data_IF_116934471885
#
_entry.id   IF_116934471885
#
_cell.length_a   1.000
_cell.length_b   1.000
_cell.length_c   1.000
_cell.angle_alpha   90.00
_cell.angle_beta   90.00
_cell.angle_gamma   90.00
#
_symmetry.space_group_name_H-M   'P 1'
#
loop_
_entity.id
_entity.type
_entity.pdbx_description
1 polymer ?
#
# COMPACT_ATOMS: atom_id res chain seq x y z
N UNK A 1 8.88 25.89 8.99
CA UNK A 1 8.64 25.67 7.50
C UNK A 1 7.77 26.26 7.63
N UNK A 2 7.15 27.30 6.20
CA UNK A 2 6.00 28.26 6.08
C UNK A 2 4.97 26.99 5.64
N UNK A 3 3.62 26.97 6.47
CA UNK A 3 3.00 26.76 6.10
C UNK A 3 2.20 27.16 4.57
N UNK A 4 2.30 25.92 3.36
CA UNK A 4 1.79 26.30 2.26
C UNK A 4 0.55 26.49 2.06
N UNK A 5 -0.74 27.31 2.16
CA UNK A 5 -1.86 27.42 2.45
C UNK A 5 -2.65 26.28 0.99
N UNK A 6 -4.05 25.90 1.40
CA UNK A 6 -4.11 24.83 0.39
C UNK A 6 -5.09 25.57 -0.87
N UNK A 7 -5.03 26.50 -1.40
CA UNK A 7 -5.24 27.52 -2.32
C UNK A 7 -3.65 27.34 -2.86
N UNK A 8 -2.69 27.47 -2.20
CA UNK A 8 -1.40 27.65 -2.88
C UNK A 8 -0.91 25.89 -3.65
N UNK A 9 -1.34 24.61 -2.75
CA UNK A 9 -1.27 23.46 -3.37
C UNK A 9 -2.02 23.25 -4.70
N UNK A 10 -3.10 23.31 -4.49
CA UNK A 10 -4.07 23.75 -5.32
C UNK A 10 -3.93 24.09 -6.72
N UNK A 11 -3.26 25.17 -6.76
CA UNK A 11 -2.30 26.13 -7.85
C UNK A 11 -1.36 25.52 -8.38
N UNK A 12 -0.46 25.18 -7.26
CA UNK A 12 0.91 23.91 -8.08
C UNK A 12 -0.01 22.88 -8.56
N UNK A 13 -0.79 22.34 -8.28
CA UNK A 13 -1.31 20.65 -8.56
C UNK A 13 -2.09 21.07 -9.94
N UNK A 14 -2.70 22.36 -10.13
CA UNK A 14 -3.33 22.38 -11.43
C UNK A 14 -2.22 22.84 -12.74
N UNK A 15 -1.27 24.15 -11.71
CA UNK A 15 0.23 24.51 -12.96
C UNK A 15 0.94 23.13 -13.13
N UNK A 16 1.13 22.41 -11.94
CA UNK A 16 1.51 20.71 -12.92
C UNK A 16 1.02 20.04 -13.96
N UNK A 17 -0.18 20.33 -13.66
CA UNK A 17 -1.02 19.56 -14.99
C UNK A 17 -1.27 20.16 -16.14
N UNK A 18 -0.87 21.51 -15.77
CA UNK A 18 -0.96 21.88 -17.52
C UNK A 18 0.41 22.08 -18.06
N UNK A 19 1.48 21.93 -17.19
CA UNK A 19 2.87 21.87 -17.89
C UNK A 19 2.67 20.45 -18.44
N UNK A 20 2.62 19.17 -17.84
CA UNK A 20 2.15 18.17 -18.58
C UNK A 20 1.59 18.04 -19.89
N UNK A 21 0.21 18.61 -19.92
CA UNK A 21 -0.26 18.51 -20.99
C UNK A 21 -0.02 19.42 -22.49
N UNK A 22 1.08 20.74 -22.13
CA UNK A 22 1.79 21.57 -23.30
C UNK A 22 2.74 20.79 -23.78
N UNK A 23 3.32 19.95 -23.39
CA UNK A 23 4.70 19.04 -23.54
C UNK A 23 4.11 18.24 -24.85
N UNK A 24 3.03 17.63 -24.81
CA UNK A 24 2.07 16.54 -25.78
C UNK A 24 1.71 17.73 -27.20
N UNK A 25 2.07 19.01 -27.42
CA UNK A 25 0.83 19.56 -28.44
C UNK A 25 1.81 19.87 -29.36
N UNK A 26 3.03 18.98 -29.31
CA UNK A 26 3.81 19.55 -31.39
C UNK A 26 3.76 17.58 -32.01
N UNK A 27 2.88 17.72 -32.20
CA UNK A 27 2.13 16.31 -33.35
C UNK A 27 0.89 15.37 -33.25
N UNK A 28 -0.12 16.32 -33.01
CA UNK A 28 -1.34 15.67 -33.42
C UNK A 28 -1.86 16.07 -34.58
N UNK A 29 -1.32 14.82 -35.68
CA UNK A 29 -2.47 14.80 -36.22
C UNK A 29 -3.88 14.54 -35.87
N UNK A 30 -4.69 15.07 -37.05
CA UNK A 30 -6.00 15.25 -36.05
C UNK A 30 -7.11 13.84 -36.43
N UNK A 31 -6.76 12.73 -34.98
CA UNK A 31 -7.81 11.73 -35.10
C UNK A 31 -8.44 11.71 -34.00
N UNK A 32 -9.54 11.83 -33.80
CA UNK A 32 -11.08 11.98 -32.74
C UNK A 32 -10.37 12.40 -31.45
N UNK A 33 -10.57 13.81 -30.85
CA UNK A 33 -10.29 14.40 -29.25
C UNK A 33 -11.22 13.71 -28.32
N UNK A 34 -10.50 12.04 -28.55
CA UNK A 34 -10.70 11.99 -26.74
C UNK A 34 -10.00 12.46 -25.73
N UNK A 35 -10.59 12.98 -25.17
CA UNK A 35 -10.85 14.15 -23.88
C UNK A 35 -9.99 12.85 -22.81
N UNK A 36 -9.00 13.43 -22.41
CA UNK A 36 -8.21 12.95 -21.47
C UNK A 36 -8.97 12.36 -19.53
N UNK A 37 -9.10 10.93 -20.42
CA UNK A 37 -10.36 10.94 -19.28
C UNK A 37 -9.40 10.45 -17.69
N UNK A 38 -9.97 11.90 -17.06
CA UNK A 38 -9.39 11.62 -15.68
C UNK A 38 -10.06 10.66 -14.57
N UNK A 39 -9.52 10.17 -14.01
CA UNK A 39 -10.30 9.01 -13.02
C UNK A 39 -10.33 9.70 -11.78
N UNK A 40 -10.77 10.33 -10.82
CA UNK A 40 -11.11 10.12 -9.50
C UNK A 40 -11.87 9.48 -8.59
N UNK A 41 -10.47 8.64 -7.67
CA UNK A 41 -11.63 7.46 -7.03
C UNK A 41 -11.11 8.20 -5.41
N UNK A 42 -11.56 7.43 -4.18
CA UNK A 42 -11.08 8.19 -2.67
C UNK A 42 -11.35 7.39 -1.85
N UNK A 43 -11.05 7.40 -0.43
CA UNK A 43 -11.00 6.10 0.44
C UNK A 43 -11.30 7.12 1.59
N UNK A 44 -12.18 6.59 2.63
CA UNK A 44 -12.02 7.30 4.05
C UNK A 44 -12.38 5.80 4.74
N UNK A 45 -11.58 5.94 5.66
CA UNK A 45 -11.87 4.79 7.19
C UNK A 45 -12.06 5.17 8.02
N UNK A 46 -12.80 5.19 9.10
CA UNK A 46 -12.58 5.37 10.59
C UNK A 46 -12.84 4.56 11.58
N UNK A 47 -11.31 4.15 12.35
CA UNK A 47 -11.19 3.06 13.66
C UNK A 47 -12.03 3.47 14.70
N UNK A 48 -12.41 2.63 15.64
CA UNK A 48 -12.81 2.75 16.92
C UNK A 48 -12.23 1.26 17.66
N UNK A 49 -11.75 2.06 18.30
CA UNK A 49 -10.14 0.35 19.61
C UNK A 49 -11.19 0.75 20.70
N UNK A 50 -11.35 -0.44 21.47
CA UNK A 50 -11.20 -0.66 22.82
C UNK A 50 -10.12 -1.60 23.28
N UNK A 51 -9.48 -0.62 24.40
CA UNK A 51 -8.58 -0.99 25.27
C UNK A 51 -8.64 -0.94 26.62
N UNK A 52 -7.59 -0.19 26.99
CA UNK A 52 -7.31 0.06 28.00
C UNK A 52 -8.19 1.50 27.95
N UNK A 53 -8.20 2.41 26.79
CA UNK A 53 -9.47 3.24 26.47
C UNK A 53 -10.09 3.22 25.26
N UNK A 54 -10.64 3.90 24.99
CA UNK A 54 -11.63 3.83 23.69
C UNK A 54 -10.81 5.07 22.91
N UNK A 55 -10.50 4.61 21.71
CA UNK A 55 -9.63 5.52 20.95
C UNK A 55 -10.17 5.82 19.45
N UNK A 56 -10.49 6.69 18.72
CA UNK A 56 -11.26 7.22 17.26
C UNK A 56 -10.00 7.41 16.92
N UNK A 57 -10.09 6.75 15.85
CA UNK A 57 -9.13 7.18 14.45
C UNK A 57 -9.69 7.34 13.07
N UNK A 58 -9.19 8.22 12.22
CA UNK A 58 -9.53 7.94 10.73
C UNK A 58 -8.10 7.59 10.27
N UNK A 59 -7.75 6.49 9.94
CA UNK A 59 -6.54 6.07 9.65
C UNK A 59 -6.04 6.51 8.54
N UNK A 60 -6.89 6.53 7.35
CA UNK A 60 -7.02 7.07 6.30
C UNK A 60 -8.45 7.95 5.95
N UNK A 61 -8.01 8.66 5.08
CA UNK A 61 -8.52 9.37 4.17
C UNK A 61 -8.14 10.19 3.20
N UNK A 62 -8.15 9.51 2.03
CA UNK A 62 -7.54 9.82 0.38
C UNK A 62 -8.23 10.17 -1.02
N UNK A 63 -7.32 11.21 -1.58
CA UNK A 63 -8.13 11.17 -3.01
C UNK A 63 -6.78 11.06 -3.75
N UNK A 64 -7.61 10.16 -4.85
CA UNK A 64 -6.52 9.76 -6.00
C UNK A 64 -7.25 10.02 -7.08
N UNK A 65 -6.14 10.59 -8.04
CA UNK A 65 -6.52 11.18 -9.51
C UNK A 65 -5.06 10.55 -10.16
N UNK A 66 -6.20 10.09 -11.48
CA UNK A 66 -5.31 9.09 -12.43
C UNK A 66 -5.57 9.67 -13.76
N UNK A 67 -4.56 9.47 -14.78
CA UNK A 67 -5.07 9.40 -16.27
C UNK A 67 -3.93 8.32 -16.93
N UNK A 68 -3.63 9.10 -17.94
CA UNK A 68 -2.75 7.93 -19.02
C UNK A 68 -1.15 7.95 -18.33
N UNK A 69 -1.09 6.97 -17.95
CA UNK A 69 0.50 7.25 -17.00
C UNK A 69 0.57 8.08 -16.16
N UNK A 70 -0.11 8.62 -15.30
CA UNK A 70 0.13 9.53 -14.48
C UNK A 70 -0.91 9.17 -13.12
N UNK A 71 -0.38 9.34 -11.78
CA UNK A 71 -0.86 9.32 -10.53
C UNK A 71 -0.63 10.74 -9.54
N UNK A 72 -1.69 11.01 -9.09
CA UNK A 72 -1.06 11.69 -7.80
C UNK A 72 -2.33 10.99 -6.63
N UNK A 73 -1.91 10.50 -5.54
CA UNK A 73 -2.36 10.38 -4.86
C UNK A 73 -2.11 11.56 -2.93
N UNK A 74 -3.31 11.78 -2.34
CA UNK A 74 -3.29 12.25 -1.30
C UNK A 74 -3.63 11.63 0.13
N UNK A 75 -3.01 12.28 0.87
CA UNK A 75 -3.83 11.34 2.46
C UNK A 75 -3.87 12.73 3.14
N UNK A 76 -4.85 12.57 4.09
CA UNK A 76 -5.27 13.54 5.02
C UNK A 76 -4.72 12.79 6.64
N UNK A 77 -4.07 13.47 6.89
CA UNK A 77 -3.23 13.57 8.40
C UNK A 77 -2.59 14.28 9.24
N UNK A 78 -3.57 14.41 10.62
CA UNK A 78 -2.91 15.44 11.11
C UNK A 78 -3.31 16.50 10.87
N UNK A 79 -5.19 17.10 9.87
CA UNK A 79 -5.44 17.95 9.59
C UNK A 79 -4.23 18.35 8.25
N UNK A 80 -3.90 17.92 7.98
CA UNK A 80 -2.76 18.03 6.50
C UNK A 80 -3.20 17.62 5.83
N UNK A 81 -2.83 17.82 4.38
CA UNK A 81 -3.30 16.91 3.06
C UNK A 81 -1.39 17.00 2.67
N UNK A 82 -1.47 15.60 2.79
CA UNK A 82 0.02 15.23 2.08
C UNK A 82 -0.09 14.39 0.89
N UNK A 83 0.74 14.36 0.40
CA UNK A 83 1.23 13.65 -1.11
C UNK A 83 1.72 12.30 -0.74
N UNK A 84 0.87 11.51 -0.99
CA UNK A 84 1.41 9.97 -1.16
C UNK A 84 2.08 9.46 -2.13
N UNK A 85 1.68 9.82 -3.26
CA UNK A 85 2.00 9.25 -4.58
C UNK A 85 1.98 10.71 -5.63
N UNK A 86 3.05 10.66 -6.28
CA UNK A 86 3.27 11.44 -7.68
C UNK A 86 3.91 11.33 -8.51
N UNK A 87 2.92 10.35 -9.57
CA UNK A 87 3.86 9.39 -10.72
C UNK A 87 3.83 9.37 -12.09
N UNK A 88 5.03 9.16 -13.09
CA UNK A 88 4.50 8.93 -13.51
C UNK A 88 5.11 7.38 -14.46
N UNK A 89 4.34 6.59 -14.90
CA UNK A 89 4.48 5.44 -15.60
C UNK A 89 4.69 5.12 -17.06
N UNK A 90 5.71 4.68 -17.47
CA UNK A 90 5.72 4.38 -19.00
C UNK A 90 5.60 3.43 -19.59
N UNK A 91 4.87 2.84 -20.12
CA UNK A 91 5.36 1.53 -20.70
C UNK A 91 6.03 1.17 -22.04
N UNK A 92 7.25 1.04 -21.72
CA UNK A 92 8.51 0.66 -22.93
C UNK A 92 8.23 -0.26 -23.75
N UNK A 93 7.87 -1.33 -22.96
CA UNK A 93 7.41 -2.71 -24.02
C UNK A 93 6.42 -3.33 -23.43
N UNK A 94 5.77 -4.20 -23.30
CA UNK A 94 4.80 -5.48 -23.19
C UNK A 94 5.58 -6.13 -21.77
N UNK A 95 5.16 -6.26 -20.59
CA UNK A 95 5.31 -6.24 -19.37
C UNK A 95 6.31 -5.89 -19.09
N UNK A 96 6.92 -4.24 -19.53
CA UNK A 96 8.24 -3.49 -18.45
C UNK A 96 7.30 -2.17 -18.83
N UNK A 97 7.61 -2.08 -17.19
CA UNK A 97 7.28 -0.19 -16.92
C UNK A 97 8.45 0.38 -16.61
N UNK A 98 8.53 1.97 -16.74
CA UNK A 98 9.54 3.00 -15.95
C UNK A 98 8.58 3.72 -15.49
N UNK A 99 9.01 4.11 -13.95
CA UNK A 99 8.36 5.34 -13.32
C UNK A 99 9.17 5.93 -12.77
N UNK A 100 8.59 7.03 -12.95
CA UNK A 100 9.08 8.32 -12.40
C UNK A 100 8.35 8.87 -10.98
N UNK A 101 9.12 9.89 -9.92
CA UNK A 101 8.54 10.44 -9.25
C UNK A 101 8.25 9.85 -7.31
N UNK A 102 7.28 10.04 -6.97
CA UNK A 102 7.02 9.71 -5.90
C UNK A 102 6.32 8.38 -5.71
N UNK A 103 6.94 7.57 -5.15
CA UNK A 103 5.75 6.21 -5.23
C UNK A 103 6.33 5.24 -3.82
N UNK A 104 5.53 4.05 -3.71
CA UNK A 104 5.70 3.26 -2.93
C UNK A 104 7.34 2.39 -3.13
N UNK A 105 7.75 2.47 -2.32
CA UNK A 105 9.00 1.14 -2.37
C UNK A 105 8.71 -0.15 -2.46
N UNK A 106 8.95 -0.91 -3.59
CA UNK A 106 8.83 -2.31 -4.21
C UNK A 106 9.34 -3.53 -2.65
N UNK A 107 9.35 -3.31 -1.41
CA UNK A 107 9.48 -4.39 -0.36
C UNK A 107 8.68 -5.05 0.28
N UNK A 108 8.07 -6.17 0.36
CA UNK A 108 7.39 -7.18 0.27
C UNK A 108 6.10 -7.41 -0.11
N UNK A 109 5.18 -7.54 0.49
CA UNK A 109 3.71 -7.66 0.34
C UNK A 109 3.17 -6.42 1.29
N UNK A 110 3.70 -5.67 1.85
CA UNK A 110 2.71 -5.09 2.76
C UNK A 110 2.40 -3.64 2.18
N UNK A 111 3.66 -3.35 0.97
CA UNK A 111 3.41 -2.08 -0.08
C UNK A 111 2.29 -1.86 -0.80
N UNK A 112 1.71 -2.77 -0.47
CA UNK A 112 0.03 -2.69 -1.56
C UNK A 112 -1.01 -2.99 -0.20
N UNK A 113 -0.51 -2.91 1.09
CA UNK A 113 -1.83 -3.08 1.91
C UNK A 113 -1.66 -1.91 2.42
N UNK A 114 -1.31 -0.42 2.37
CA UNK A 114 -1.59 0.64 2.95
C UNK A 114 -2.41 1.00 2.74
N UNK A 115 -3.34 1.17 2.07
CA UNK A 115 -4.75 0.87 2.08
C UNK A 115 -5.81 0.43 2.37
N UNK A 116 -7.26 1.07 3.57
CA UNK A 116 -8.07 -0.11 3.71
C UNK A 116 -8.61 -0.72 2.77
N UNK A 117 -8.86 -0.41 1.67
CA UNK A 117 -9.74 -1.08 0.59
C UNK A 117 -8.63 -2.44 0.10
N UNK A 118 -7.67 -2.17 -0.31
CA UNK A 118 -6.92 -3.16 -0.02
C UNK A 118 -6.58 -4.12 0.85
N UNK A 119 -6.35 -3.73 1.85
CA UNK A 119 -5.95 -4.41 3.27
C UNK A 119 -7.81 -5.19 4.47
N UNK A 120 -7.41 -6.75 4.42
CA UNK A 120 -8.54 -7.07 4.87
C UNK A 120 -8.17 -6.89 6.41
N UNK A 121 -7.71 -6.99 7.02
CA UNK A 121 -7.03 -6.40 8.50
C UNK A 121 -7.57 -4.77 8.68
N UNK A 122 -7.72 -5.17 9.89
CA UNK A 122 -7.67 -3.29 10.78
C UNK A 122 -6.29 -3.21 11.33
N UNK A 123 -5.15 -4.11 11.31
CA UNK A 123 -3.65 -3.70 11.53
C UNK A 123 -2.91 -3.74 10.26
N UNK A 124 -1.85 -2.97 10.00
CA UNK A 124 -1.00 -3.35 8.82
C UNK A 124 0.29 -4.14 9.68
N UNK A 125 0.62 -4.74 8.58
CA UNK A 125 1.98 -6.04 8.96
C UNK A 125 2.97 -4.46 9.23
N UNK A 126 3.35 -3.79 8.76
CA UNK A 126 4.58 -2.64 8.86
C UNK A 126 3.57 -1.38 8.07
N UNK A 127 4.59 -0.29 8.18
CA UNK A 127 4.68 0.69 7.74
C UNK A 127 5.17 0.52 6.29
N UNK A 128 4.80 1.65 5.14
CA UNK A 128 5.53 1.63 4.17
C UNK A 128 6.25 3.01 3.72
N UNK A 129 7.58 3.56 3.05
CA UNK A 129 8.31 4.42 2.75
C UNK A 129 7.53 4.62 1.12
N UNK A 130 7.29 6.03 1.07
CA UNK A 130 6.64 6.81 0.06
C UNK A 130 7.89 7.55 -0.80
N UNK A 131 8.59 7.33 -1.45
CA UNK A 131 10.44 7.78 -1.83
C UNK A 131 10.00 8.34 -3.50
N UNK A 132 11.07 9.74 -3.22
CA UNK A 132 11.09 10.19 -4.49
C UNK A 132 12.03 9.07 -5.77
N UNK A 133 11.89 8.87 -6.83
CA UNK A 133 12.93 8.26 -8.07
C UNK A 133 12.19 7.73 -9.18
N UNK A 134 13.07 6.85 -9.90
CA UNK A 134 13.21 6.08 -10.96
C UNK A 134 12.78 4.55 -10.21
N UNK A 135 11.31 3.83 -10.37
CA UNK A 135 10.95 2.92 -10.42
C UNK A 135 11.37 2.14 -12.13
N UNK A 136 11.70 0.95 -12.19
CA UNK A 136 11.64 -0.18 -13.23
C UNK A 136 10.57 -1.55 -12.85
N UNK A 137 9.46 -1.46 -13.59
CA UNK A 137 8.44 -2.82 -13.49
C UNK A 137 8.84 -4.09 -14.65
N UNK A 138 8.94 -4.77 -14.29
CA UNK A 138 9.10 -5.95 -14.95
C UNK A 138 8.11 -7.35 -14.67
N UNK A 139 7.12 -7.30 -15.65
CA UNK A 139 5.79 -8.62 -15.13
C UNK A 139 5.56 -9.36 -16.66
N UNK A 140 6.75 -10.57 -16.84
CA UNK A 140 5.82 -11.40 -17.62
C UNK A 140 6.07 -12.92 -17.62
N UNK A 141 5.53 -13.79 -18.07
CA UNK A 141 5.82 -15.30 -17.97
C UNK A 141 5.50 -15.76 -16.47
N UNK A 142 4.96 -15.16 -15.28
CA UNK A 142 4.59 -15.44 -13.87
C UNK A 142 5.50 -14.84 -13.16
N UNK A 143 6.89 -14.53 -14.14
CA UNK A 143 8.12 -13.54 -13.50
C UNK A 143 7.61 -12.20 -13.00
N UNK A 144 7.97 -11.61 -11.97
CA UNK A 144 7.85 -10.22 -11.48
C UNK A 144 9.48 -9.65 -11.06
N UNK A 145 9.81 -8.42 -11.39
CA UNK A 145 10.75 -7.88 -11.13
C UNK A 145 10.48 -6.73 -10.57
N UNK A 146 10.44 -5.68 -9.48
CA UNK A 146 10.26 -4.49 -9.25
C UNK A 146 11.27 -3.66 -8.68
N UNK A 147 11.95 -2.36 -9.24
CA UNK A 147 14.02 -2.27 -8.71
C UNK A 147 13.30 -0.88 -8.70
N UNK A 148 13.77 -0.05 -7.59
CA UNK A 148 13.67 1.75 -7.64
C UNK A 148 14.73 1.64 -6.93
N UNK A 149 15.21 2.90 -7.27
CA UNK A 149 16.00 3.87 -6.85
C UNK A 149 15.82 5.25 -6.71
N UNK A 150 16.02 5.66 -5.70
CA UNK A 150 15.79 7.07 -5.05
C UNK A 150 16.80 7.63 -4.11
N UNK A 151 16.92 9.29 -3.51
CA UNK A 151 17.01 9.61 -2.69
C UNK A 151 16.24 9.42 -1.46
N UNK A 152 16.46 9.28 -0.53
CA UNK A 152 15.99 10.00 0.95
C UNK A 152 15.95 11.02 1.05
N UNK A 153 14.66 11.22 1.73
CA UNK A 153 14.21 13.13 2.20
C UNK A 153 15.41 13.46 2.98
N UNK A 154 16.26 14.44 2.54
CA UNK A 154 17.02 14.93 3.01
C UNK A 154 17.04 14.68 5.00
N UNK A 155 17.96 13.96 4.92
CA UNK A 155 18.40 13.92 6.70
C UNK A 155 18.52 15.10 6.91
N UNK A 156 18.61 15.32 8.42
CA UNK A 156 19.00 17.22 8.72
C UNK A 156 20.69 17.61 8.78
N UNK A 157 21.14 16.42 7.94
CA UNK A 157 22.51 16.97 7.81
C UNK A 157 22.80 17.24 6.20
N UNK A 158 21.68 17.19 5.13
CA UNK A 158 22.03 17.94 3.82
C UNK A 158 22.29 16.53 3.11
N UNK A 159 22.50 15.25 3.13
CA UNK A 159 23.53 14.49 2.67
C UNK A 159 22.11 13.25 2.08
N UNK A 160 22.24 13.22 0.97
CA UNK A 160 21.33 12.98 0.45
C UNK A 160 21.97 11.51 -0.51
N UNK A 161 21.64 10.23 0.49
CA UNK A 161 22.02 8.81 0.18
C UNK A 161 21.13 8.17 -0.62
N UNK A 162 21.93 7.61 -1.79
CA UNK A 162 21.06 6.40 -2.76
C UNK A 162 20.68 5.84 -2.64
N UNK A 163 19.64 5.64 -2.17
CA UNK A 163 18.55 4.53 -1.79
C UNK A 163 18.29 3.28 -3.06
N UNK A 164 18.04 2.11 -3.20
CA UNK A 164 17.41 1.53 -3.50
C UNK A 164 16.91 0.36 -3.14
N UNK A 165 15.45 -0.06 -3.44
CA UNK A 165 14.93 -1.31 -3.25
C UNK A 165 14.44 -2.33 -4.49
N UNK A 166 14.25 -3.09 -4.52
CA UNK A 166 13.43 -4.34 -5.20
C UNK A 166 13.42 -5.97 -4.37
N UNK A 167 12.20 -5.84 -5.56
CA UNK A 167 11.33 -7.36 -5.25
C UNK A 167 11.47 -8.18 -6.42
N UNK A 168 11.43 -9.39 -6.11
CA UNK A 168 11.57 -9.91 -7.61
C UNK A 168 10.18 -11.16 -7.13
N UNK A 169 9.95 -11.74 -7.87
CA UNK A 169 8.15 -12.40 -7.82
C UNK A 169 8.11 -13.50 -8.83
N UNK A 170 7.50 -14.87 -8.38
CA UNK A 170 7.20 -15.57 -9.18
C UNK A 170 5.78 -15.95 -8.74
N UNK A 171 4.78 -15.85 -9.89
CA UNK A 171 3.86 -16.36 -9.64
C UNK A 171 3.47 -17.39 -10.77
N UNK A 172 2.37 -18.54 -9.70
CA UNK A 172 1.99 -20.02 -10.85
C UNK A 172 0.93 -20.00 -10.10
N UNK A 173 -0.05 -20.36 -10.63
CA UNK A 173 -1.26 -21.31 -10.44
C UNK A 173 -1.73 -22.83 -10.76
N UNK A 174 -1.98 -23.36 -9.01
CA UNK A 174 -1.46 -24.55 -9.20
C UNK A 174 -2.78 -25.25 -8.32
N UNK A 175 -3.91 -25.63 -8.99
CA UNK A 175 -5.12 -26.51 -9.25
C UNK A 175 -5.94 -25.60 -9.22
N UNK A 176 -6.09 -24.41 -9.09
CA UNK A 176 -6.85 -22.47 -9.63
C UNK A 176 -6.76 -22.63 -7.69
N UNK A 177 -5.42 -22.16 -7.50
CA UNK A 177 -4.99 -21.56 -6.19
C UNK A 177 -3.95 -21.27 -6.85
N UNK A 178 -3.62 -19.35 -6.90
CA UNK A 178 -2.82 -18.77 -7.29
C UNK A 178 -1.78 -18.58 -5.87
N UNK A 179 -1.06 -18.56 -6.28
CA UNK A 179 0.55 -18.46 -5.45
C UNK A 179 1.77 -17.55 -5.99
N UNK A 180 2.48 -16.57 -5.24
CA UNK A 180 3.18 -16.08 -5.51
C UNK A 180 4.41 -15.62 -4.61
N UNK A 181 5.79 -16.19 -4.96
CA UNK A 181 6.97 -16.40 -3.99
C UNK A 181 7.32 -14.78 -4.19
N UNK A 182 7.78 -14.04 -3.32
CA UNK A 182 8.69 -13.08 -3.92
C UNK A 182 9.80 -12.88 -2.55
N UNK A 183 11.16 -12.16 -3.10
CA UNK A 183 12.10 -12.04 -2.52
C UNK A 183 12.46 -10.13 -2.54
N UNK A 184 12.61 -9.89 -1.29
CA UNK A 184 12.78 -8.22 -1.83
C UNK A 184 13.97 -8.17 -1.03
N UNK A 185 14.69 -6.56 -1.47
CA UNK A 185 16.30 -6.30 -0.44
C UNK A 185 16.28 -4.96 -0.93
N UNK A 186 16.91 -4.47 0.05
CA UNK A 186 17.37 -3.12 -0.25
C UNK A 186 18.67 -2.45 0.34
N UNK A 187 18.65 -1.61 0.03
CA UNK A 187 20.37 -0.48 0.27
C UNK A 187 21.14 -0.91 1.82
N UNK A 188 19.55 -1.08 2.72
CA UNK A 188 20.10 -1.24 3.76
C UNK A 188 20.11 -1.88 4.39
N UNK A 189 20.54 -3.32 3.73
CA UNK A 189 20.57 -4.73 4.14
C UNK A 189 19.67 -5.06 4.76
N UNK A 190 18.58 -5.32 4.12
CA UNK A 190 17.10 -5.55 4.90
C UNK A 190 16.80 -6.86 3.93
N UNK A 191 16.33 -7.72 4.58
CA UNK A 191 16.25 -8.90 3.25
C UNK A 191 14.75 -9.69 3.54
N UNK A 192 13.80 -10.11 2.70
CA UNK A 192 12.63 -10.22 3.47
C UNK A 192 12.04 -11.21 1.89
N UNK A 193 11.58 -12.55 2.53
CA UNK A 193 11.12 -13.18 1.80
C UNK A 193 9.42 -13.42 1.92
N UNK A 194 8.55 -13.58 1.10
CA UNK A 194 7.25 -13.27 1.19
C UNK A 194 6.26 -14.80 0.07
N UNK A 195 5.84 -14.99 0.85
CA UNK A 195 4.60 -15.95 -0.07
C UNK A 195 3.00 -15.95 0.25
N UNK A 196 2.34 -15.56 -0.90
CA UNK A 196 1.02 -15.42 -0.89
C UNK A 196 0.53 -16.50 -1.88
N UNK A 197 -0.64 -16.87 -1.73
CA UNK A 197 -1.75 -18.00 -1.75
C UNK A 197 -2.97 -17.87 -1.73
N UNK A 198 -3.79 -17.91 -2.78
CA UNK A 198 -5.26 -17.90 -2.48
C UNK A 198 -6.32 -18.16 -3.82
N UNK A 199 -7.32 -18.63 -3.68
CA UNK A 199 -8.70 -18.05 -4.60
C UNK A 199 -10.02 -17.66 -4.05
N UNK A 200 -10.91 -17.96 -4.49
CA UNK A 200 -11.92 -17.25 -4.06
C UNK A 200 -12.55 -17.61 -3.23
N UNK A 201 -12.26 -18.64 -2.41
CA UNK A 201 -12.76 -19.36 -0.84
C UNK A 201 -11.57 -18.67 0.26
N UNK A 202 -10.09 -18.92 0.31
CA UNK A 202 -9.26 -18.32 0.95
C UNK A 202 -8.39 -17.33 0.46
N UNK A 203 -7.58 -16.79 1.04
CA UNK A 203 -6.35 -15.71 0.68
C UNK A 203 -5.07 -16.79 1.92
N UNK A 204 -3.91 -16.50 2.07
CA UNK A 204 -2.96 -16.45 2.85
C UNK A 204 -1.72 -15.47 2.52
N UNK A 205 -1.41 -15.28 2.89
CA UNK A 205 -0.32 -14.31 3.22
C UNK A 205 1.21 -14.71 4.64
N UNK A 206 2.25 -14.67 4.14
CA UNK A 206 3.51 -14.99 5.15
C UNK A 206 4.63 -14.30 4.68
N UNK A 207 5.47 -13.55 5.50
CA UNK A 207 6.51 -12.74 5.22
C UNK A 207 7.55 -12.99 6.21
N UNK A 208 9.02 -13.25 5.88
CA UNK A 208 9.80 -13.34 7.01
C UNK A 208 10.90 -12.38 6.99
N UNK A 209 11.29 -11.91 7.55
CA UNK A 209 12.46 -10.85 7.48
C UNK A 209 13.69 -11.35 8.07
N UNK A 210 14.87 -11.27 7.07
CA UNK A 210 16.00 -12.18 7.15
C UNK A 210 17.46 -11.45 7.58
N UNK A 211 16.50 -10.02 8.09
CA UNK A 211 17.87 -9.15 8.22
C UNK A 211 17.90 -9.55 9.88
N UNK A 212 19.85 -8.60 9.95
CA UNK A 212 20.24 -9.01 11.28
C UNK A 212 19.75 -8.61 12.03
N UNK A 213 18.52 -7.25 12.14
CA UNK A 213 18.13 -6.67 12.93
C UNK A 213 16.73 -6.93 13.62
N UNK A 214 15.96 -7.68 12.29
CA UNK A 214 14.78 -7.87 12.83
C UNK A 214 14.62 -9.21 13.45
N UNK A 215 15.86 -9.96 14.08
CA UNK A 215 16.09 -11.22 14.87
C UNK A 215 14.92 -12.29 14.23
N UNK A 216 14.89 -12.17 12.96
CA UNK A 216 13.93 -12.91 12.43
C UNK A 216 12.19 -13.45 12.28
N UNK A 217 12.01 -11.75 12.21
CA UNK A 217 10.69 -11.41 12.37
C UNK A 217 9.43 -11.59 11.55
N UNK A 218 8.58 -12.44 11.61
CA UNK A 218 7.59 -12.94 10.52
C UNK A 218 6.06 -11.88 11.17
N UNK A 219 5.38 -12.53 10.02
CA UNK A 219 3.60 -12.13 10.14
C UNK A 219 3.17 -13.32 9.00
N UNK A 220 2.15 -13.91 9.60
CA UNK A 220 1.20 -15.13 8.69
C UNK A 220 -0.20 -14.17 8.99
N UNK A 221 -1.21 -14.38 8.16
CA UNK A 221 -1.98 -13.96 7.44
C UNK A 221 -3.19 -14.23 6.90
N UNK A 222 -3.96 -14.67 7.17
CA UNK A 222 -4.99 -15.80 6.93
C UNK A 222 -6.56 -15.12 6.73
N UNK A 223 -7.34 -15.36 5.28
CA UNK A 223 -8.86 -14.72 5.23
C UNK A 223 -9.15 -16.29 4.72
N UNK A 224 -10.69 -16.10 5.00
CA UNK A 224 -11.26 -17.39 4.82
C UNK A 224 -12.63 -16.55 4.29
N UNK A 225 -13.26 -16.67 2.89
CA UNK A 225 -14.58 -16.44 2.66
C UNK A 225 -15.65 -17.39 1.93
N UNK A 226 -16.60 -17.73 2.97
CA UNK A 226 -17.66 -18.84 3.12
C UNK A 226 -18.68 -18.77 1.90
N UNK A 227 -18.42 -19.79 1.34
CA UNK A 227 -19.43 -19.27 -0.19
C UNK A 227 -20.53 -18.85 0.31
N UNK A 228 -21.68 -19.67 1.58
CA UNK A 228 -22.99 -19.26 1.86
C UNK A 228 -22.91 -17.85 2.39
N UNK A 229 -22.08 -17.42 2.74
CA UNK A 229 -22.01 -16.56 3.29
C UNK A 229 -21.61 -15.08 2.59
N UNK A 230 -22.43 -14.87 1.65
CA UNK A 230 -22.03 -13.52 0.81
C UNK A 230 -21.64 -12.46 1.45
N UNK A 231 -20.46 -11.96 1.08
CA UNK A 231 -19.83 -10.50 1.94
C UNK A 231 -19.46 -10.70 3.03
N UNK A 232 -19.22 -11.94 3.55
CA UNK A 232 -18.53 -12.41 5.06
C UNK A 232 -17.43 -12.99 5.20
N UNK A 233 -16.66 -12.14 5.88
CA UNK A 233 -15.57 -13.26 5.83
C UNK A 233 -14.03 -13.28 7.21
N UNK A 234 -13.83 -14.45 7.31
CA UNK A 234 -13.02 -14.63 8.52
C UNK A 234 -11.35 -14.64 8.75
N UNK A 235 -11.18 -13.89 9.58
CA UNK A 235 -9.43 -13.24 9.65
C UNK A 235 -9.12 -13.95 10.62
N UNK A 236 -7.25 -14.23 10.45
CA UNK A 236 -6.85 -14.61 11.36
C UNK A 236 -5.08 -14.60 11.04
N UNK A 237 -4.17 -13.61 12.12
CA UNK A 237 -2.67 -13.60 11.86
C UNK A 237 -2.27 -13.87 13.00
N UNK A 238 -0.66 -14.29 12.93
CA UNK A 238 0.18 -14.27 13.94
C UNK A 238 1.47 -13.40 13.57
N UNK A 239 2.08 -13.20 14.38
CA UNK A 239 3.22 -12.49 13.78
C UNK A 239 4.18 -13.00 14.95
N UNK A 240 5.77 -12.90 14.77
CA UNK A 240 6.84 -13.38 15.87
C UNK A 240 6.94 -12.90 17.09
N UNK A 241 6.37 -11.30 17.59
CA UNK A 241 5.77 -11.04 18.99
C UNK A 241 5.27 -12.15 19.44
N UNK A 242 4.11 -13.05 19.11
CA UNK A 242 3.20 -13.96 19.65
C UNK A 242 2.09 -13.12 19.49
N UNK A 243 1.85 -12.07 18.85
CA UNK A 243 0.18 -11.74 18.87
C UNK A 243 -0.30 -11.90 17.97
N UNK A 244 -1.78 -12.73 18.31
CA UNK A 244 -2.67 -13.27 17.94
C UNK A 244 -3.77 -12.07 17.58
N UNK A 245 -4.18 -12.28 16.09
CA UNK A 245 -5.20 -11.74 15.79
C UNK A 245 -6.08 -12.25 15.10
N UNK A 246 -7.19 -12.23 15.62
CA UNK A 246 -9.13 -13.09 14.91
C UNK A 246 -9.86 -12.31 14.42
N UNK A 247 -10.87 -12.27 13.47
CA UNK A 247 -11.60 -11.31 13.59
C UNK A 247 -12.78 -11.60 12.01
N UNK A 248 -13.96 -10.72 12.15
CA UNK A 248 -14.80 -11.07 10.99
C UNK A 248 -14.97 -9.88 10.05
N UNK A 249 -15.32 -9.58 9.15
CA UNK A 249 -15.26 -8.63 8.55
C UNK A 249 -16.43 -8.90 7.19
N UNK A 250 -17.12 -7.67 6.78
CA UNK A 250 -18.38 -7.76 6.13
C UNK A 250 -18.28 -6.80 4.86
N UNK A 251 -18.20 -7.30 3.58
CA UNK A 251 -18.43 -6.39 2.14
C UNK A 251 -19.98 -6.12 2.05
N UNK A 252 -20.41 -4.59 2.74
CA UNK A 252 -21.70 -4.19 2.90
C UNK A 252 -22.34 -3.76 1.34
N UNK A 253 -21.20 -3.11 0.45
CA UNK A 253 -21.31 -3.36 -1.03
C UNK A 253 -19.89 -3.68 -1.80
N UNK A 254 -19.58 -3.12 -3.29
CA UNK A 254 -18.97 -2.76 -3.88
C UNK A 254 -17.39 -1.99 -3.09
N UNK A 255 -17.68 -1.21 -2.64
CA UNK A 255 -17.69 0.38 -2.33
C UNK A 255 -17.24 0.06 -0.60
N UNK A 256 -18.12 -0.65 0.21
CA UNK A 256 -17.95 -0.53 1.44
C UNK A 256 -18.02 -1.84 2.31
N UNK A 257 -16.89 -1.65 3.39
CA UNK A 257 -16.39 -2.74 4.01
C UNK A 257 -16.23 -2.44 5.80
N UNK A 258 -17.08 -3.26 6.67
CA UNK A 258 -16.64 -3.03 8.18
C UNK A 258 -15.92 -4.61 8.30
N UNK A 259 -15.22 -4.11 9.24
CA UNK A 259 -14.03 -4.91 9.62
C UNK A 259 -14.35 -4.85 11.25
N UNK A 260 -14.08 -6.45 12.16
CA UNK A 260 -13.85 -6.07 13.58
C UNK A 260 -13.11 -6.91 13.97
N UNK A 261 -11.62 -6.71 14.50
CA UNK A 261 -10.32 -7.32 14.80
C UNK A 261 -9.98 -7.57 16.11
N UNK A 262 -9.96 -8.70 16.40
CA UNK A 262 -9.63 -8.88 18.06
C UNK A 262 -7.88 -9.01 17.98
N UNK A 263 -7.35 -8.57 18.65
CA UNK A 263 -5.95 -8.38 19.08
C UNK A 263 -5.19 -9.02 20.17
N UNK A 264 -4.84 -9.59 20.39
CA UNK A 264 -4.02 -10.50 21.75
C UNK A 264 -2.43 -10.48 21.74
N UNK A 265 -2.19 -10.73 22.64
CA UNK A 265 -0.70 -11.31 23.05
C UNK A 265 0.29 -10.24 22.70
N UNK A 266 -0.53 -8.44 23.22
CA UNK A 266 0.06 -7.27 22.94
C UNK A 266 0.87 -7.03 24.41
N UNK A 267 2.25 -6.97 24.15
CA UNK A 267 3.07 -6.30 25.38
C UNK A 267 4.02 -4.89 25.16
N UNK A 268 4.09 -4.20 26.74
CA UNK A 268 4.29 -3.07 26.33
C UNK A 268 5.88 -2.42 26.35
N UNK A 269 6.58 -1.41 25.98
CA UNK A 269 7.99 -1.82 26.08
C UNK A 269 8.74 -2.07 27.36
N UNK A 270 8.20 -2.25 28.16
CA UNK A 270 8.90 -3.47 29.36
C UNK A 270 8.43 -4.39 29.06
N UNK A 271 7.61 -5.32 28.56
CA UNK A 271 7.27 -6.57 28.03
C UNK A 271 6.50 -7.65 28.80
N UNK A 272 5.57 -6.39 29.64
CA UNK A 272 4.48 -6.82 29.74
C UNK A 272 3.34 -7.29 29.02
N UNK A 273 2.27 -8.07 29.18
CA UNK A 273 1.17 -8.39 28.56
C UNK A 273 0.50 -7.00 28.84
N UNK A 274 0.07 -6.58 27.56
CA UNK A 274 -1.06 -5.18 27.51
C UNK A 274 -2.75 -6.26 27.22
N UNK A 275 -3.45 -5.11 27.73
CA UNK A 275 -4.91 -5.69 27.54
C UNK A 275 -4.96 -5.89 25.65
N UNK A 276 -5.93 -6.73 25.80
CA UNK A 276 -6.46 -7.24 24.55
C UNK A 276 -7.05 -6.06 23.86
N UNK A 277 -6.66 -6.01 22.36
CA UNK A 277 -7.82 -4.69 22.16
C UNK A 277 -8.65 -5.44 20.76
N UNK A 278 -9.84 -4.37 20.86
CA UNK A 278 -10.45 -4.56 19.92
C UNK A 278 -10.96 -3.73 18.76
N UNK A 279 -10.47 -3.92 17.61
CA UNK A 279 -10.74 -2.86 16.81
C UNK A 279 -11.73 -3.30 15.55
N UNK A 280 -12.58 -2.23 15.32
CA UNK A 280 -13.44 -1.98 14.13
C UNK A 280 -13.40 -0.76 13.15
N UNK A 281 -13.28 -1.27 12.30
CA UNK A 281 -13.27 -0.47 10.78
C UNK A 281 -14.17 -0.12 10.32
N UNK A 282 -14.95 0.98 9.73
CA UNK A 282 -15.76 0.94 8.63
C UNK A 282 -14.67 1.88 7.37
N UNK A 283 -14.87 1.27 6.19
CA UNK A 283 -14.59 1.73 4.95
C UNK A 283 -14.65 1.94 3.79
N UNK A 284 -15.27 2.90 3.15
CA UNK A 284 -15.85 3.52 2.19
C UNK A 284 -14.85 4.02 0.71
N UNK A 285 -14.77 3.44 -0.56
CA UNK A 285 -14.17 3.71 -1.36
C UNK A 285 -15.23 4.13 -2.58
N UNK A 286 -14.56 5.64 -3.32
CA UNK A 286 -15.64 5.78 -4.58
C UNK A 286 -14.98 5.96 -5.70
#
# INVERSE_FOLDING_TARGET
MKNLSMKTLIIYSITLMGLFGIVRAEEAVVTETTQPVVSVTGELSTDITFGDATTFASPYTGLKLSGDGWVVSTKLSDGMVNIEEAKYSWNVVDGMTLTFGSQAEPYGLAWGLHRPSNNWFVSTPRDHSVTNGVGFGLNKFGVGADLFWGGDSMNDEMESELYWAGRFSYGLNLLGIDSNVGLSLNSNEAQLIDVSMGNNLFTTSFEYDLSEEADGAYWLRGVVTPPQAQGAFLLIGLNSDEVVTYGVGYKCSDNMKVVSEFTSGLKDAEGNEVTNDLSIRASYSF
#
